data_IF_363967393108
#
_entry.id   IF_363967393108
#
_cell.length_a   1.000
_cell.length_b   1.000
_cell.length_c   1.000
_cell.angle_alpha   90.00
_cell.angle_beta   90.00
_cell.angle_gamma   90.00
#
_symmetry.space_group_name_H-M   'P 1'
#
loop_
_entity.id
_entity.type
_entity.pdbx_description
1 polymer ?
#
# COMPACT_ATOMS: atom_id res chain seq x y z
N UNK A 1 2.86 -28.13 -6.04
CA UNK A 1 3.55 -28.45 -6.86
C UNK A 1 3.38 -27.24 -8.33
N UNK A 2 2.41 -26.94 -8.03
CA UNK A 2 2.42 -25.89 -9.34
C UNK A 2 3.17 -24.80 -8.87
N UNK A 3 3.24 -23.80 -7.87
CA UNK A 3 3.56 -22.42 -7.47
C UNK A 3 5.19 -22.66 -7.48
N UNK A 4 5.56 -23.79 -6.80
CA UNK A 4 6.87 -24.30 -6.84
C UNK A 4 8.14 -24.38 -8.02
N UNK A 5 7.44 -24.86 -9.10
CA UNK A 5 7.39 -25.04 -10.79
C UNK A 5 7.40 -23.69 -10.91
N UNK A 6 7.14 -22.39 -10.68
CA UNK A 6 6.99 -21.12 -11.05
C UNK A 6 8.04 -20.57 -10.69
N UNK A 7 8.02 -20.81 -9.28
CA UNK A 7 9.58 -20.37 -8.60
C UNK A 7 10.72 -20.72 -9.28
N UNK A 8 10.77 -22.30 -9.27
CA UNK A 8 11.68 -23.18 -9.79
C UNK A 8 12.39 -22.61 -10.90
N UNK A 9 11.32 -22.73 -12.16
CA UNK A 9 11.85 -22.04 -13.77
C UNK A 9 11.76 -20.42 -13.83
N UNK A 10 11.61 -20.27 -12.63
CA UNK A 10 11.19 -18.30 -13.25
C UNK A 10 10.18 -17.78 -14.00
N UNK A 11 9.25 -18.74 -14.60
CA UNK A 11 8.13 -18.49 -15.44
C UNK A 11 6.96 -18.39 -14.90
N UNK A 12 6.42 -17.40 -15.33
CA UNK A 12 4.70 -17.40 -14.89
C UNK A 12 3.83 -18.03 -16.27
N UNK A 13 2.99 -18.73 -15.99
CA UNK A 13 2.31 -18.66 -16.66
C UNK A 13 1.50 -17.87 -18.04
N UNK A 14 1.67 -18.11 -19.23
CA UNK A 14 0.71 -16.91 -19.96
C UNK A 14 -0.45 -16.75 -19.90
N UNK A 15 -1.12 -17.14 -19.03
CA UNK A 15 -2.74 -16.56 -18.86
C UNK A 15 -2.15 -15.94 -17.68
N UNK A 16 -1.37 -15.92 -16.30
CA UNK A 16 -1.26 -14.28 -15.52
C UNK A 16 -0.28 -13.43 -16.47
N UNK A 17 0.15 -13.83 -17.63
CA UNK A 17 0.34 -12.61 -18.29
C UNK A 17 -0.71 -11.40 -19.06
N UNK A 18 -1.86 -12.23 -19.13
CA UNK A 18 -3.33 -11.78 -19.33
C UNK A 18 -4.03 -10.89 -17.92
N UNK A 19 -4.76 -10.48 -18.03
CA UNK A 19 -5.51 -9.82 -17.20
C UNK A 19 -6.80 -8.34 -17.39
N UNK A 20 -7.97 -8.73 -17.31
CA UNK A 20 -8.93 -7.61 -17.88
C UNK A 20 -8.79 -6.22 -17.29
N UNK A 21 -8.39 -5.37 -17.87
CA UNK A 21 -7.97 -4.06 -17.08
C UNK A 21 -9.93 -3.44 -17.03
N UNK A 22 -10.14 -2.96 -15.57
CA UNK A 22 -11.30 -2.33 -15.80
C UNK A 22 -11.11 -0.82 -15.44
N UNK A 23 -12.01 0.00 -15.60
CA UNK A 23 -11.81 1.44 -15.53
C UNK A 23 -12.78 1.82 -14.30
N UNK A 24 -12.09 1.83 -12.96
CA UNK A 24 -13.47 2.37 -11.95
C UNK A 24 -13.06 3.98 -11.57
N UNK A 25 -14.29 4.58 -11.77
CA UNK A 25 -14.19 6.15 -11.57
C UNK A 25 -13.82 6.35 -10.69
N UNK A 26 -12.76 7.44 -10.25
CA UNK A 26 -12.26 7.88 -9.37
C UNK A 26 -13.24 8.89 -8.04
N UNK A 27 -14.71 9.11 -8.38
CA UNK A 27 -15.46 10.28 -8.01
C UNK A 27 -15.20 11.48 -8.00
N UNK A 28 -14.14 11.50 -8.47
CA UNK A 28 -13.98 13.42 -8.80
C UNK A 28 -13.75 13.48 -10.54
N UNK A 29 -13.95 15.07 -10.45
CA UNK A 29 -13.76 15.22 -12.27
C UNK A 29 -14.69 15.46 -12.84
N UNK A 30 -14.86 15.35 -14.01
CA UNK A 30 -15.76 14.83 -15.02
C UNK A 30 -16.17 13.45 -15.69
N UNK A 31 -17.22 12.92 -15.54
CA UNK A 31 -17.35 11.42 -15.65
C UNK A 31 -17.09 10.98 -17.61
N UNK A 32 -17.05 12.40 -18.02
CA UNK A 32 -16.86 12.14 -19.60
C UNK A 32 -15.35 12.03 -19.91
N UNK A 33 -14.66 12.37 -18.65
CA UNK A 33 -13.23 12.40 -19.13
C UNK A 33 -12.78 11.34 -18.57
N UNK A 34 -11.73 10.02 -19.63
CA UNK A 34 -11.00 8.98 -19.57
C UNK A 34 -9.47 9.02 -18.29
N UNK A 35 -9.04 10.40 -18.10
CA UNK A 35 -8.01 10.55 -17.06
C UNK A 35 -8.78 10.45 -15.69
N UNK A 36 -10.28 11.07 -15.46
CA UNK A 36 -10.62 10.73 -14.10
C UNK A 36 -10.94 9.02 -13.55
N UNK A 37 -11.04 7.89 -14.50
CA UNK A 37 -10.34 6.80 -14.27
C UNK A 37 -9.71 6.31 -13.52
N UNK A 38 -9.15 5.27 -12.51
CA UNK A 38 -8.38 4.35 -12.13
C UNK A 38 -8.38 2.99 -13.01
N UNK A 39 -7.31 2.34 -13.95
CA UNK A 39 -7.42 1.49 -14.19
C UNK A 39 -6.76 0.02 -13.00
N UNK A 40 -7.85 -1.23 -12.91
CA UNK A 40 -7.39 -1.55 -11.99
C UNK A 40 -7.05 -3.17 -13.14
N UNK A 41 -6.45 -4.01 -13.08
CA UNK A 41 -6.30 -5.45 -13.62
C UNK A 41 -6.79 -6.37 -12.93
N UNK A 42 -7.65 -7.05 -13.17
CA UNK A 42 -8.32 -8.24 -12.87
C UNK A 42 -7.21 -9.34 -13.52
N UNK A 43 -6.87 -10.15 -12.18
CA UNK A 43 -5.86 -10.66 -12.01
C UNK A 43 -6.56 -12.58 -11.81
N UNK A 44 -5.95 -13.29 -12.92
CA UNK A 44 -6.53 -14.85 -12.28
C UNK A 44 -6.41 -15.29 -10.95
N UNK A 45 -7.41 -15.83 -10.71
CA UNK A 45 -7.88 -16.23 -9.34
C UNK A 45 -6.24 -17.29 -8.66
N UNK A 46 -5.57 -17.86 -10.07
CA UNK A 46 -3.82 -18.59 -9.20
C UNK A 46 -3.18 -17.82 -8.65
N UNK A 47 -3.07 -16.26 -9.78
CA UNK A 47 -1.97 -15.72 -9.34
C UNK A 47 -2.29 -14.74 -8.28
N UNK A 48 -3.90 -14.35 -8.00
CA UNK A 48 -4.05 -13.62 -6.52
C UNK A 48 -3.96 -14.48 -5.27
N UNK A 49 -3.73 -16.01 -5.39
CA UNK A 49 -3.13 -16.77 -4.35
C UNK A 49 -2.07 -16.89 -4.21
N UNK A 50 -0.97 -16.86 -5.29
CA UNK A 50 0.58 -16.68 -5.37
C UNK A 50 0.83 -15.48 -4.89
N UNK A 51 0.30 -14.31 -5.38
CA UNK A 51 0.80 -12.64 -4.58
C UNK A 51 0.35 -13.01 -3.48
N UNK A 52 -0.52 -13.44 -3.01
CA UNK A 52 -0.77 -13.41 -1.54
C UNK A 52 0.05 -14.40 -0.59
N UNK A 53 0.67 -15.33 -1.31
CA UNK A 53 2.14 -16.19 -0.47
C UNK A 53 2.73 -15.26 -0.83
N UNK A 54 3.49 -14.70 -1.35
CA UNK A 54 4.67 -14.13 -1.48
C UNK A 54 4.52 -12.65 -0.50
N UNK A 55 3.43 -11.66 -0.86
CA UNK A 55 3.47 -10.79 0.62
C UNK A 55 3.46 -11.71 2.05
N UNK A 56 2.77 -12.22 2.31
CA UNK A 56 3.40 -13.38 3.35
C UNK A 56 4.55 -13.78 3.96
N UNK A 57 5.01 -13.88 2.88
CA UNK A 57 6.63 -14.08 3.21
C UNK A 57 8.07 -13.30 3.30
N UNK A 58 7.16 -11.75 2.28
CA UNK A 58 7.89 -10.44 2.59
C UNK A 58 7.68 -10.09 3.90
N UNK A 59 6.64 -9.55 4.29
CA UNK A 59 6.18 -9.39 5.28
C UNK A 59 6.88 -9.87 6.77
N UNK A 60 7.02 -11.30 6.08
CA UNK A 60 7.63 -12.02 7.60
C UNK A 60 9.72 -11.47 7.82
N UNK A 61 10.34 -10.91 6.13
CA UNK A 61 11.54 -10.66 5.98
C UNK A 61 11.76 -8.98 6.38
N UNK A 62 10.67 -8.12 5.65
CA UNK A 62 10.62 -6.83 6.35
C UNK A 62 10.16 -6.25 6.98
N UNK A 63 11.27 -5.94 7.74
CA UNK A 63 10.56 -4.96 8.93
C UNK A 63 10.07 -3.88 8.75
N UNK A 64 9.07 -3.30 8.50
CA UNK A 64 8.37 -1.63 8.03
C UNK A 64 8.37 -1.22 9.17
N UNK A 65 8.37 0.35 9.15
CA UNK A 65 8.96 1.58 10.08
C UNK A 65 7.72 1.90 11.17
N UNK A 66 8.44 1.93 12.30
CA UNK A 66 6.84 2.34 13.33
C UNK A 66 5.98 3.26 12.59
N UNK A 67 6.84 4.47 11.96
CA UNK A 67 6.05 5.22 11.96
C UNK A 67 5.05 5.48 10.48
N UNK A 68 4.88 3.94 9.87
CA UNK A 68 4.23 3.58 8.57
C UNK A 68 3.06 2.97 9.04
N UNK A 69 2.18 3.54 8.29
CA UNK A 69 0.53 3.06 8.72
C UNK A 69 -0.33 3.28 7.56
N UNK A 70 0.24 2.68 6.12
CA UNK A 70 -0.22 3.14 5.17
C UNK A 70 0.33 0.84 4.57
N UNK A 71 -0.75 0.43 4.53
CA UNK A 71 -0.79 -1.33 4.17
C UNK A 71 -0.11 -1.86 5.37
N UNK A 72 0.19 -1.00 6.77
CA UNK A 72 0.42 -1.98 7.95
C UNK A 72 -0.86 -2.61 8.92
N UNK A 73 -0.17 -3.84 9.21
CA UNK A 73 -0.79 -4.12 10.55
C UNK A 73 -1.16 -3.78 12.05
N UNK A 74 -2.43 -3.15 11.70
CA UNK A 74 -3.11 -2.59 13.30
C UNK A 74 -2.10 -1.31 13.37
N UNK A 75 -1.88 -0.46 12.23
CA UNK A 75 -1.73 0.60 11.78
C UNK A 75 -2.24 1.78 10.76
N UNK A 76 -3.56 2.59 11.51
CA UNK A 76 -4.37 3.29 10.12
C UNK A 76 -4.41 4.48 10.23
N UNK A 77 -5.38 5.09 9.37
CA UNK A 77 -5.36 6.46 9.30
C UNK A 77 -5.08 7.37 10.02
N UNK A 78 -5.79 6.94 11.07
CA UNK A 78 -6.46 7.53 12.35
C UNK A 78 -5.06 7.64 13.30
N UNK A 79 -4.06 6.17 13.14
CA UNK A 79 -3.28 6.44 14.15
C UNK A 79 -2.08 7.42 13.40
N UNK A 80 -2.07 7.72 11.81
CA UNK A 80 -1.33 7.99 11.19
C UNK A 80 -1.69 10.34 11.51
N UNK A 81 -3.19 10.18 11.35
CA UNK A 81 -3.18 11.61 11.99
C UNK A 81 -2.95 12.18 13.40
N UNK A 82 -3.00 11.22 14.03
CA UNK A 82 -2.95 11.49 15.23
C UNK A 82 -1.23 11.45 15.89
N UNK A 83 -0.66 10.44 15.77
CA UNK A 83 0.79 10.95 15.36
C UNK A 83 1.51 11.87 14.84
N UNK A 84 0.84 12.62 13.74
CA UNK A 84 1.15 13.88 13.31
C UNK A 84 0.65 15.13 13.79
N UNK A 85 -0.43 15.12 14.79
CA UNK A 85 -0.84 15.85 15.72
C UNK A 85 -0.05 16.08 16.97
N UNK A 86 0.10 14.98 17.42
CA UNK A 86 1.28 14.76 18.74
C UNK A 86 2.80 15.70 18.30
N UNK A 87 3.15 15.28 16.82
CA UNK A 87 4.32 15.61 16.33
C UNK A 87 4.66 17.53 16.60
N UNK A 88 3.58 17.85 16.08
CA UNK A 88 3.05 19.57 15.98
C UNK A 88 3.01 19.65 17.30
N UNK A 89 2.03 19.40 18.00
CA UNK A 89 1.82 19.95 19.54
C UNK A 89 3.19 20.14 20.15
N UNK A 90 4.08 19.02 20.47
CA UNK A 90 5.87 18.88 20.63
C UNK A 90 6.33 19.60 20.07
N UNK A 91 6.64 19.74 18.63
CA UNK A 91 7.36 21.10 18.26
C UNK A 91 7.11 22.61 18.53
N UNK A 92 5.36 22.90 19.14
CA UNK A 92 5.04 24.37 19.45
C UNK A 92 5.21 24.24 21.16
N UNK A 93 5.23 23.08 21.85
CA UNK A 93 5.98 23.56 23.01
C UNK A 93 6.54 23.82 23.21
N UNK A 94 8.42 23.02 22.52
CA UNK A 94 9.85 23.04 22.35
C UNK A 94 9.89 24.42 21.87
N UNK A 95 9.17 25.05 21.09
CA UNK A 95 9.69 26.56 20.55
C UNK A 95 9.33 27.65 21.82
N UNK A 96 7.94 27.32 22.34
CA UNK A 96 8.05 28.19 23.64
C UNK A 96 8.57 28.38 24.23
N UNK A 97 9.26 26.88 24.87
CA UNK A 97 10.58 26.60 26.13
C UNK A 97 11.75 27.41 25.42
N UNK A 98 11.76 27.40 24.06
CA UNK A 98 12.87 27.91 24.02
C UNK A 98 12.98 29.73 23.97
N UNK A 99 11.63 30.06 23.76
CA UNK A 99 11.02 31.62 23.72
C UNK A 99 11.85 31.86 25.03
N UNK A 100 11.23 30.92 26.29
CA UNK A 100 11.18 31.65 27.53
C UNK A 100 13.02 31.48 28.61
N UNK A 101 13.91 31.04 26.96
CA UNK A 101 14.90 30.51 27.62
C UNK A 101 16.08 31.80 27.64
N UNK A 102 15.55 32.55 26.32
CA UNK A 102 16.34 33.65 25.45
C UNK A 102 15.88 34.83 26.45
#
# INVERSE_FOLDING_TARGET
MFFNKVVEEKKTSVDWQRGTPILIWRKKGNPADCANYRPIRLLYHSMKIFERNIDRRVRYIIRVSTNQCDFAANCGTTDATHAARLLIEMLRKKQKSREKRT
#
